data_IF_556699387228
#
_entry.id   IF_556699387228
#
_cell.length_a   1.000
_cell.length_b   1.000
_cell.length_c   1.000
_cell.angle_alpha   90.00
_cell.angle_beta   90.00
_cell.angle_gamma   90.00
#
_symmetry.space_group_name_H-M   'P 1'
#
loop_
_entity.id
_entity.type
_entity.pdbx_description
1 polymer ?
#
# COMPACT_ATOMS: atom_id res chain seq x y z
N UNK A 1 54.38 15.28 18.88
CA UNK A 1 53.59 15.65 18.98
C UNK A 1 52.59 15.34 17.23
N UNK A 2 51.36 14.82 17.64
CA UNK A 2 50.35 14.66 16.33
C UNK A 2 49.15 14.13 17.43
N UNK A 3 48.13 15.39 17.20
CA UNK A 3 47.15 15.42 18.04
C UNK A 3 45.90 15.11 16.85
N UNK A 4 45.50 13.60 16.86
CA UNK A 4 44.35 13.51 15.86
C UNK A 4 43.02 14.10 16.78
N UNK A 5 42.52 15.00 15.55
CA UNK A 5 40.97 15.58 15.66
C UNK A 5 40.10 14.44 15.65
N UNK A 6 39.58 13.99 16.86
CA UNK A 6 38.74 13.23 17.04
C UNK A 6 37.48 14.32 16.51
N UNK A 7 36.79 13.82 15.26
CA UNK A 7 35.00 13.93 14.68
C UNK A 7 34.51 13.40 15.94
N UNK A 8 33.92 14.40 16.61
CA UNK A 8 31.90 13.69 17.44
C UNK A 8 31.30 13.43 16.35
N UNK A 9 30.22 12.46 16.69
CA UNK A 9 29.17 11.24 16.09
C UNK A 9 28.26 12.93 16.24
N UNK A 10 28.12 13.60 16.17
CA UNK A 10 26.31 14.20 15.99
C UNK A 10 26.69 15.60 15.35
N UNK A 11 27.60 15.28 14.48
CA UNK A 11 27.92 16.69 13.56
C UNK A 11 26.93 16.41 12.04
N UNK A 12 26.98 14.86 12.25
CA UNK A 12 26.35 13.92 10.54
C UNK A 12 24.87 14.45 10.83
N UNK A 13 24.39 13.87 12.27
CA UNK A 13 23.17 14.01 12.59
C UNK A 13 22.48 14.70 12.78
N UNK A 14 22.94 16.17 13.11
CA UNK A 14 22.59 17.22 12.77
C UNK A 14 22.40 18.18 11.81
N UNK A 15 23.60 17.85 10.45
CA UNK A 15 23.32 18.26 9.13
C UNK A 15 21.97 17.01 8.17
N UNK A 16 21.80 16.38 8.79
CA UNK A 16 21.08 15.61 8.01
C UNK A 16 19.55 15.80 8.50
N UNK A 17 19.48 15.93 9.88
CA UNK A 17 18.20 16.33 10.62
C UNK A 17 18.37 18.48 9.90
N UNK A 18 19.09 19.36 9.82
CA UNK A 18 18.75 20.43 9.51
C UNK A 18 18.34 20.84 7.66
N UNK A 19 19.05 19.71 7.09
CA UNK A 19 18.51 19.51 5.56
C UNK A 19 17.36 19.18 5.53
N UNK A 20 16.93 17.96 6.42
CA UNK A 20 15.33 17.19 6.43
C UNK A 20 14.38 18.55 7.11
N UNK A 21 14.78 19.06 7.78
CA UNK A 21 13.81 20.21 8.14
C UNK A 21 13.79 21.72 7.31
N UNK A 22 14.58 21.59 6.39
CA UNK A 22 14.73 22.81 5.42
C UNK A 22 13.58 22.28 3.97
N UNK A 23 13.62 20.77 3.91
CA UNK A 23 12.93 19.83 3.20
C UNK A 23 11.53 20.19 3.72
N UNK A 24 11.52 19.69 5.31
CA UNK A 24 9.79 19.89 5.71
C UNK A 24 9.01 21.10 5.39
N UNK A 25 10.32 22.52 5.78
CA UNK A 25 9.84 23.43 5.66
C UNK A 25 9.14 24.02 4.08
N UNK A 26 10.04 23.45 3.20
CA UNK A 26 9.83 23.47 1.60
C UNK A 26 8.17 23.06 1.47
N UNK A 27 8.33 21.65 2.15
CA UNK A 27 6.63 20.94 1.93
C UNK A 27 5.91 21.54 2.21
N UNK A 28 5.72 22.36 3.56
CA UNK A 28 4.77 22.85 4.12
C UNK A 28 4.25 24.08 3.44
N UNK A 29 5.25 25.21 3.06
CA UNK A 29 5.30 26.03 2.20
C UNK A 29 4.41 25.69 0.89
N UNK A 30 5.37 24.77 0.32
CA UNK A 30 4.82 24.06 -1.04
C UNK A 30 3.15 23.32 -0.94
N UNK A 31 2.95 23.15 -0.06
CA UNK A 31 1.15 22.64 -0.12
C UNK A 31 0.43 24.14 0.56
N UNK A 32 1.20 25.01 1.18
CA UNK A 32 0.35 26.36 0.97
C UNK A 32 -0.85 26.53 0.87
N UNK A 33 -1.14 27.69 1.16
CA UNK A 33 -2.70 28.24 0.73
C UNK A 33 -3.03 27.25 -0.32
N UNK A 34 -2.62 26.80 -1.50
CA UNK A 34 -3.56 25.90 -2.52
C UNK A 34 -4.22 24.71 -1.73
N UNK A 35 -3.75 24.15 -1.58
CA UNK A 35 -4.48 23.15 -0.47
C UNK A 35 -5.91 23.37 0.35
N UNK A 36 -5.42 24.54 0.40
CA UNK A 36 -6.63 25.01 1.49
C UNK A 36 -7.57 25.37 0.70
N UNK A 37 -6.99 26.09 -0.57
CA UNK A 37 -8.26 26.62 -1.31
C UNK A 37 -8.27 25.64 -2.14
N UNK A 38 -7.88 24.45 -2.33
CA UNK A 38 -8.31 23.11 -3.23
C UNK A 38 -9.34 22.39 -2.44
N UNK A 39 -9.41 22.57 -0.36
CA UNK A 39 -10.06 21.60 -0.01
C UNK A 39 -11.68 22.17 0.23
N UNK A 40 -11.35 23.83 0.49
CA UNK A 40 -12.21 24.78 0.75
C UNK A 40 -13.06 25.57 -0.34
N UNK A 41 -13.03 25.12 -1.16
CA UNK A 41 -13.47 25.73 -2.34
C UNK A 41 -13.94 24.60 -3.63
N UNK A 42 -15.67 24.36 -4.20
CA UNK A 42 -16.00 23.57 -5.13
C UNK A 42 -15.24 23.59 -6.47
N UNK A 43 -14.68 22.41 -7.11
CA UNK A 43 -14.80 22.31 -7.97
C UNK A 43 -14.27 23.41 -9.21
N UNK A 44 -13.72 24.25 -10.05
CA UNK A 44 -14.13 24.76 -11.36
C UNK A 44 -15.32 24.50 -11.94
N UNK A 45 -16.14 25.17 -12.86
CA UNK A 45 -17.03 24.32 -13.42
C UNK A 45 -16.33 24.06 -14.95
N UNK A 46 -15.04 24.37 -15.43
CA UNK A 46 -14.89 23.93 -16.25
C UNK A 46 -13.79 22.39 -16.59
N UNK A 47 -13.52 22.46 -14.93
CA UNK A 47 -12.94 20.75 -14.73
C UNK A 47 -14.18 19.68 -14.28
N UNK A 48 -15.25 20.10 -13.96
CA UNK A 48 -16.41 19.30 -14.18
C UNK A 48 -17.44 19.07 -15.52
N UNK A 49 -17.03 20.19 -16.32
CA UNK A 49 -17.57 20.13 -17.89
C UNK A 49 -16.24 19.04 -18.48
N UNK A 50 -15.17 19.09 -18.28
CA UNK A 50 -13.79 18.61 -18.72
C UNK A 50 -14.33 16.81 -18.25
N UNK A 51 -14.63 16.85 -16.71
CA UNK A 51 -14.75 15.46 -16.30
C UNK A 51 -15.83 14.70 -17.08
N UNK A 52 -16.88 15.73 -16.72
CA UNK A 52 -18.30 15.16 -17.86
C UNK A 52 -18.09 14.36 -19.09
N UNK A 53 -17.45 15.42 -19.81
CA UNK A 53 -16.80 15.22 -21.22
C UNK A 53 -16.41 13.75 -21.38
N UNK A 54 -15.19 13.81 -20.36
CA UNK A 54 -14.22 12.43 -20.64
C UNK A 54 -14.88 11.20 -20.06
N UNK A 55 -15.52 11.37 -19.22
CA UNK A 55 -16.34 9.85 -18.54
C UNK A 55 -17.33 10.04 -18.54
N UNK A 56 -18.26 10.87 -18.92
CA UNK A 56 -19.57 10.25 -19.11
C UNK A 56 -20.40 10.56 -17.70
N UNK A 57 -19.80 10.77 -16.46
CA UNK A 57 -20.07 10.25 -15.22
C UNK A 57 -19.98 11.88 -14.35
N UNK A 58 -21.01 12.33 -13.45
CA UNK A 58 -20.91 13.64 -12.70
C UNK A 58 -19.35 13.30 -12.13
N UNK A 59 -19.07 15.00 -11.62
CA UNK A 59 -17.69 14.87 -11.18
C UNK A 59 -18.37 14.45 -9.41
N UNK A 60 -19.32 14.72 -8.83
CA UNK A 60 -19.50 14.36 -7.28
C UNK A 60 -19.69 12.77 -6.98
N UNK A 61 -18.54 12.08 -6.82
CA UNK A 61 -18.52 10.74 -6.61
C UNK A 61 -19.93 9.82 -5.85
N UNK A 62 -20.68 10.60 -4.96
CA UNK A 62 -22.46 9.79 -4.53
C UNK A 62 -23.07 9.41 -5.29
N UNK A 63 -22.78 11.23 -6.12
CA UNK A 63 -23.80 11.60 -7.46
C UNK A 63 -23.75 10.34 -9.00
N UNK A 64 -22.39 10.46 -9.40
CA UNK A 64 -21.86 9.29 -9.85
C UNK A 64 -22.27 7.93 -9.88
N UNK A 65 -22.37 7.65 -8.27
CA UNK A 65 -22.45 6.11 -7.82
C UNK A 65 -23.65 5.84 -7.86
N UNK A 66 -24.82 6.90 -7.76
CA UNK A 66 -26.02 6.47 -7.83
C UNK A 66 -26.71 6.17 -9.41
N UNK A 67 -25.74 6.83 -10.43
CA UNK A 67 -26.04 6.84 -11.64
C UNK A 67 -25.23 5.33 -12.34
N UNK A 68 -24.58 4.88 -11.63
CA UNK A 68 -23.52 3.95 -12.13
C UNK A 68 -23.83 2.77 -11.17
N UNK A 69 -24.70 1.52 -11.90
CA UNK A 69 -24.87 0.62 -11.35
C UNK A 69 -24.22 -0.63 -11.84
N UNK A 70 -24.19 -0.43 -12.98
CA UNK A 70 -23.44 -1.61 -13.98
C UNK A 70 -22.20 -1.37 -14.62
N UNK A 71 -21.34 -1.85 -15.42
CA UNK A 71 -20.32 -1.67 -16.40
C UNK A 71 -20.32 -2.73 -17.35
N UNK A 72 -19.82 -1.80 -18.99
CA UNK A 72 -19.42 -2.94 -20.15
C UNK A 72 -18.49 -3.72 -19.71
N UNK A 73 -18.21 -5.19 -19.92
CA UNK A 73 -17.01 -5.82 -20.11
C UNK A 73 -17.04 -6.73 -21.27
N UNK A 74 -16.06 -6.72 -21.64
CA UNK A 74 -15.47 -7.81 -22.89
C UNK A 74 -15.63 -9.16 -22.68
N UNK A 75 -16.48 -9.80 -22.90
CA UNK A 75 -15.85 -11.12 -22.98
C UNK A 75 -14.62 -12.04 -23.30
N UNK A 76 -13.70 -12.38 -22.58
CA UNK A 76 -12.37 -13.13 -22.64
C UNK A 76 -12.12 -14.37 -24.07
N UNK A 77 -13.43 -14.82 -24.18
CA UNK A 77 -13.38 -15.86 -25.38
C UNK A 77 -13.83 -14.85 -26.87
N UNK A 78 -14.82 -14.62 -26.57
CA UNK A 78 -15.77 -14.35 -28.06
C UNK A 78 -15.69 -12.64 -28.19
N UNK A 79 -15.24 -11.46 -27.10
CA UNK A 79 -15.29 -10.35 -27.24
C UNK A 79 -16.44 -9.46 -27.12
N UNK A 80 -17.37 -10.34 -27.48
CA UNK A 80 -19.46 -9.73 -27.15
C UNK A 80 -19.18 -8.80 -25.60
N UNK A 81 -19.41 -7.72 -25.70
CA UNK A 81 -19.49 -6.98 -24.77
C UNK A 81 -21.21 -7.25 -23.93
N UNK A 82 -20.48 -7.30 -22.75
CA UNK A 82 -21.64 -7.83 -21.96
C UNK A 82 -21.85 -6.89 -20.31
N UNK A 83 -23.15 -6.40 -20.01
CA UNK A 83 -23.31 -5.74 -19.16
C UNK A 83 -23.28 -5.91 -17.98
N UNK A 84 -22.92 -5.91 -16.67
CA UNK A 84 -22.17 -6.62 -15.48
C UNK A 84 -22.88 -5.58 -14.69
N UNK A 85 -23.90 -5.92 -13.63
CA UNK A 85 -24.04 -5.20 -12.39
C UNK A 85 -22.85 -5.26 -11.52
N UNK A 86 -22.41 -3.91 -10.41
CA UNK A 86 -21.64 -4.07 -10.17
C UNK A 86 -21.45 -4.77 -8.85
N UNK A 87 -22.65 -4.52 -8.21
CA UNK A 87 -22.97 -5.66 -6.86
C UNK A 87 -24.62 -6.68 -7.21
N UNK A 88 -24.15 -7.93 -6.74
CA UNK A 88 -25.48 -8.82 -7.20
C UNK A 88 -25.88 -9.12 -5.94
N UNK A 89 -26.88 -9.19 -5.29
CA UNK A 89 -27.44 -10.17 -3.83
C UNK A 89 -27.25 -11.62 -3.74
N UNK A 90 -26.61 -12.05 -4.85
CA UNK A 90 -25.61 -13.39 -4.83
C UNK A 90 -24.10 -13.34 -4.43
N UNK A 91 -23.61 -12.27 -4.32
CA UNK A 91 -22.29 -12.47 -4.16
C UNK A 91 -21.33 -11.69 -5.71
N UNK A 92 -21.94 -12.17 -6.69
CA UNK A 92 -20.99 -12.28 -8.25
C UNK A 92 -21.17 -11.04 -9.01
N UNK A 93 -21.39 -9.66 -8.43
CA UNK A 93 -21.19 -8.34 -9.28
C UNK A 93 -19.62 -8.38 -9.34
N UNK A 94 -19.57 -7.73 -10.36
CA UNK A 94 -17.94 -7.06 -11.03
C UNK A 94 -16.96 -6.68 -9.49
N UNK A 95 -18.01 -5.90 -8.47
CA UNK A 95 -16.92 -5.29 -7.78
C UNK A 95 -17.29 -6.38 -6.29
N UNK A 96 -17.50 -7.48 -6.29
CA UNK A 96 -17.22 -9.03 -5.12
C UNK A 96 -16.40 -9.59 -5.70
N UNK A 97 -15.75 -9.89 -4.44
CA UNK A 97 -14.70 -11.17 -4.33
C UNK A 97 -14.70 -12.25 -5.25
N UNK A 98 -15.99 -13.16 -5.12
CA UNK A 98 -16.48 -14.53 -6.17
C UNK A 98 -17.41 -13.39 -7.44
N UNK A 99 -16.62 -12.76 -8.05
CA UNK A 99 -17.23 -12.41 -9.93
C UNK A 99 -16.98 -13.15 -10.64
N UNK A 100 -18.68 -13.50 -11.04
CA UNK A 100 -18.66 -14.23 -12.67
C UNK A 100 -19.64 -13.82 -13.17
N UNK A 101 -19.93 -14.00 -14.15
CA UNK A 101 -20.97 -14.01 -15.20
C UNK A 101 -20.93 -14.48 -16.52
N UNK A 102 -22.11 -15.56 -16.98
CA UNK A 102 -21.69 -16.20 -17.97
C UNK A 102 -22.07 -15.01 -19.17
N UNK A 103 -21.61 -15.21 -20.60
CA UNK A 103 -21.81 -14.66 -21.46
C UNK A 103 -22.67 -14.53 -21.99
N UNK A 104 -23.16 -13.80 -22.36
CA UNK A 104 -24.37 -12.92 -23.38
C UNK A 104 -24.77 -13.52 -24.46
N UNK A 105 -23.56 -14.23 -25.37
CA UNK A 105 -23.45 -14.73 -26.72
C UNK A 105 -23.82 -15.85 -26.50
N UNK A 106 -24.91 -16.23 -26.74
CA UNK A 106 -25.48 -18.45 -26.62
C UNK A 106 -24.63 -19.16 -27.30
N UNK A 107 -23.96 -19.00 -28.06
CA UNK A 107 -22.37 -19.93 -28.74
C UNK A 107 -21.58 -19.88 -27.76
N UNK A 108 -21.15 -18.77 -27.38
CA UNK A 108 -20.03 -18.94 -26.61
C UNK A 108 -19.94 -19.38 -24.93
N UNK A 109 -21.04 -19.12 -24.23
CA UNK A 109 -21.00 -19.53 -22.65
C UNK A 109 -20.06 -19.57 -21.89
N UNK A 110 -18.78 -18.71 -22.20
CA UNK A 110 -17.99 -18.79 -21.31
C UNK A 110 -18.22 -17.91 -20.35
N UNK A 111 -17.81 -18.17 -18.72
CA UNK A 111 -17.54 -17.99 -17.71
C UNK A 111 -16.86 -17.12 -17.83
N UNK A 112 -17.30 -15.93 -17.28
CA UNK A 112 -16.17 -14.26 -17.26
C UNK A 112 -16.06 -13.79 -15.82
N UNK A 113 -14.81 -14.48 -15.57
CA UNK A 113 -14.16 -13.89 -14.10
C UNK A 113 -13.00 -12.82 -13.93
N UNK A 114 -13.10 -12.14 -12.95
CA UNK A 114 -11.84 -11.73 -12.97
C UNK A 114 -10.75 -11.68 -13.12
N UNK A 115 -10.35 -13.01 -12.95
CA UNK A 115 -9.02 -13.90 -13.51
C UNK A 115 -8.62 -13.30 -14.85
N UNK A 116 -9.93 -14.65 -15.31
CA UNK A 116 -9.98 -14.14 -16.94
C UNK A 116 -9.79 -12.85 -17.61
N UNK A 117 -10.40 -12.21 -17.16
CA UNK A 117 -10.67 -10.61 -17.59
C UNK A 117 -8.82 -10.14 -17.08
N UNK A 118 -8.32 -10.63 -16.39
CA UNK A 118 -7.18 -9.81 -16.13
C UNK A 118 -5.97 -10.78 -16.91
N UNK A 119 -6.26 -11.94 -17.43
CA UNK A 119 -5.40 -12.89 -18.37
C UNK A 119 -5.51 -12.37 -19.57
N UNK A 120 -6.62 -12.16 -20.01
CA UNK A 120 -6.67 -11.05 -21.07
C UNK A 120 -6.08 -10.16 -21.45
N UNK A 121 -6.02 -9.05 -20.66
CA UNK A 121 -5.32 -7.87 -20.05
C UNK A 121 -4.03 -8.01 -20.21
N UNK A 122 -3.34 -9.26 -19.99
CA UNK A 122 -1.54 -9.55 -19.94
C UNK A 122 -1.45 -9.93 -21.18
N UNK A 123 -2.43 -10.75 -21.53
CA UNK A 123 -2.38 -11.33 -22.93
C UNK A 123 -2.02 -10.04 -24.34
N UNK A 124 -3.16 -9.10 -24.22
CA UNK A 124 -2.99 -8.00 -24.93
C UNK A 124 -1.96 -6.86 -24.72
N UNK A 125 -1.65 -7.20 -23.48
CA UNK A 125 0.06 -6.44 -23.24
C UNK A 125 1.10 -6.93 -24.07
N UNK A 126 1.39 -8.39 -23.41
CA UNK A 126 2.46 -9.15 -23.67
C UNK A 126 2.54 -9.33 -25.85
N UNK A 127 1.13 -9.01 -26.64
CA UNK A 127 1.06 -9.40 -27.68
C UNK A 127 1.34 -8.09 -28.54
N UNK A 128 1.09 -7.09 -27.80
CA UNK A 128 1.24 -5.41 -28.72
C UNK A 128 2.79 -5.61 -29.14
N UNK A 129 2.75 -4.95 -30.73
CA UNK A 129 3.73 -4.32 -30.68
C UNK A 129 4.85 -3.43 -29.76
N UNK A 130 5.62 -3.27 -29.70
CA UNK A 130 6.13 -2.02 -28.29
C UNK A 130 6.56 -0.63 -29.17
N UNK A 131 6.00 0.24 -29.07
CA UNK A 131 6.13 1.53 -29.77
C UNK A 131 6.42 2.59 -29.12
N UNK A 132 6.02 2.51 -27.76
CA UNK A 132 6.34 3.23 -26.44
C UNK A 132 6.08 2.55 -25.02
N UNK A 133 6.40 3.56 -24.15
CA UNK A 133 6.36 2.79 -22.65
C UNK A 133 4.91 2.89 -22.18
N UNK A 134 4.05 2.75 -22.93
CA UNK A 134 2.55 2.36 -23.11
C UNK A 134 2.75 1.29 -23.37
N UNK A 135 3.05 -0.18 -24.33
CA UNK A 135 3.45 -1.01 -24.83
C UNK A 135 4.25 -1.66 -23.82
N UNK A 136 4.96 -1.43 -22.90
CA UNK A 136 5.15 -2.38 -21.88
C UNK A 136 4.58 -3.34 -20.75
N UNK A 137 4.90 -4.13 -20.33
CA UNK A 137 4.59 -5.13 -19.36
C UNK A 137 3.75 -3.70 -17.86
N UNK A 138 2.40 -4.20 -17.32
CA UNK A 138 3.26 -3.30 -15.73
C UNK A 138 4.33 -4.22 -14.96
N UNK A 139 4.13 -3.10 -14.42
CA UNK A 139 5.21 -3.73 -13.39
C UNK A 139 6.65 -4.01 -13.77
N UNK A 140 7.50 -3.60 -14.66
CA UNK A 140 8.19 -3.55 -15.51
C UNK A 140 9.34 -2.31 -15.17
N UNK A 141 8.81 -1.42 -15.97
CA UNK A 141 9.45 -0.56 -15.92
C UNK A 141 9.76 0.59 -14.92
N UNK A 142 9.61 0.07 -13.68
CA UNK A 142 9.74 1.02 -12.27
C UNK A 142 10.61 -0.25 -11.77
N UNK A 143 11.79 0.28 -11.64
CA UNK A 143 13.00 -1.01 -10.65
C UNK A 143 13.52 -0.04 -9.59
N UNK A 144 13.64 -0.57 -8.86
CA UNK A 144 14.31 -0.35 -7.30
C UNK A 144 15.97 1.05 -7.55
N UNK A 145 16.65 0.82 -8.17
CA UNK A 145 17.30 1.95 -9.02
C UNK A 145 17.07 2.27 -10.12
N UNK A 146 16.51 2.18 -10.91
CA UNK A 146 15.62 2.76 -12.33
C UNK A 146 14.30 3.25 -12.37
N UNK A 147 13.73 4.21 -11.79
CA UNK A 147 11.84 4.73 -11.79
C UNK A 147 11.55 4.67 -13.38
N UNK A 148 12.09 4.46 -14.67
CA UNK A 148 12.15 4.83 -15.86
C UNK A 148 13.03 3.15 -16.53
N UNK A 149 12.88 2.10 -16.38
CA UNK A 149 13.87 0.99 -16.81
C UNK A 149 13.05 0.37 -18.32
N UNK A 150 13.20 1.34 -19.26
CA UNK A 150 12.42 0.92 -20.50
C UNK A 150 13.43 -0.21 -20.92
N UNK A 151 14.59 -0.70 -20.97
CA UNK A 151 15.29 -1.66 -21.32
C UNK A 151 15.47 -2.47 -20.96
N UNK A 152 14.95 -2.57 -19.18
CA UNK A 152 14.55 -4.24 -18.44
C UNK A 152 12.88 -4.41 -18.73
N UNK A 153 12.32 -3.47 -18.97
CA UNK A 153 10.85 -4.27 -19.13
C UNK A 153 10.62 -4.63 -20.65
N UNK A 154 11.32 -4.07 -22.15
CA UNK A 154 11.57 -4.54 -23.07
C UNK A 154 12.17 -5.98 -22.75
N UNK A 155 13.25 -6.36 -22.03
CA UNK A 155 13.64 -7.14 -22.09
C UNK A 155 12.73 -8.39 -21.33
N UNK A 156 12.45 -8.21 -20.26
CA UNK A 156 11.77 -9.11 -19.81
C UNK A 156 10.46 -9.33 -20.08
N UNK A 157 9.66 -8.46 -21.24
CA UNK A 157 8.90 -9.02 -22.33
C UNK A 157 9.02 -10.04 -23.48
N UNK A 158 10.49 -9.53 -24.02
CA UNK A 158 11.05 -10.44 -25.08
C UNK A 158 11.52 -11.81 -24.09
N UNK A 159 11.77 -12.01 -22.74
CA UNK A 159 12.16 -13.32 -22.13
C UNK A 159 10.40 -14.32 -22.14
N UNK A 160 9.36 -13.56 -21.63
CA UNK A 160 8.43 -14.32 -21.52
C UNK A 160 8.00 -14.76 -23.07
N UNK A 161 8.18 -14.26 -24.17
CA UNK A 161 8.16 -14.37 -25.78
C UNK A 161 8.85 -15.23 -26.38
N UNK A 162 9.60 -16.19 -25.17
CA UNK A 162 10.61 -17.35 -25.71
C UNK A 162 9.75 -18.57 -25.50
N UNK A 163 8.49 -18.45 -24.30
CA UNK A 163 7.76 -19.35 -23.90
C UNK A 163 6.73 -20.19 -25.55
N UNK A 164 6.93 -21.20 -25.86
CA UNK A 164 6.58 -22.18 -27.28
C UNK A 164 5.32 -21.66 -27.48
N UNK A 165 4.34 -21.45 -26.37
CA UNK A 165 3.15 -20.96 -26.66
C UNK A 165 2.60 -19.73 -26.71
N UNK A 166 3.40 -18.63 -26.34
CA UNK A 166 3.70 -17.40 -26.81
C UNK A 166 4.47 -16.83 -27.83
N UNK A 167 4.94 -18.17 -28.69
CA UNK A 167 5.19 -17.51 -29.78
C UNK A 167 4.45 -16.72 -31.11
N UNK A 168 4.85 -16.01 -31.40
CA UNK A 168 3.81 -15.36 -32.59
C UNK A 168 4.08 -16.71 -33.79
N UNK A 169 3.04 -16.94 -34.36
CA UNK A 169 2.77 -17.82 -35.69
C UNK A 169 3.85 -16.93 -36.80
N UNK A 170 4.37 -18.01 -37.58
CA UNK A 170 5.63 -17.59 -38.25
C UNK A 170 4.73 -17.33 -39.42
N UNK A 171 5.20 -16.15 -40.32
CA UNK A 171 4.50 -15.54 -41.53
C UNK A 171 5.17 -17.20 -42.47
N UNK A 172 4.63 -18.42 -42.29
CA UNK A 172 5.34 -19.07 -43.30
C UNK A 172 4.86 -18.67 -45.04
N UNK A 173 3.74 -17.71 -44.72
CA UNK A 173 2.21 -17.44 -46.12
C UNK A 173 2.64 -16.14 -46.69
N UNK A 174 3.06 -15.14 -45.80
CA UNK A 174 3.35 -13.87 -45.93
C UNK A 174 2.49 -13.00 -45.22
N UNK A 175 1.68 -13.58 -44.42
CA UNK A 175 0.43 -12.97 -43.57
C UNK A 175 0.96 -12.25 -42.47
N UNK A 176 0.62 -11.11 -42.47
CA UNK A 176 1.05 -10.50 -41.12
C UNK A 176 -0.41 -10.46 -39.98
N UNK A 177 0.28 -10.93 -38.87
CA UNK A 177 -1.17 -11.32 -37.58
C UNK A 177 -1.11 -10.40 -36.88
N UNK A 178 -2.68 -9.64 -37.58
CA UNK A 178 -2.90 -8.51 -35.86
C UNK A 178 -2.59 -8.92 -35.17
N UNK A 179 -2.28 -7.89 -34.16
CA UNK A 179 -2.40 -8.01 -32.61
C UNK A 179 -3.31 -8.71 -31.61
N UNK A 180 -4.54 -8.67 -32.14
CA UNK A 180 -6.10 -9.22 -31.86
C UNK A 180 -5.95 -10.60 -32.02
N UNK A 181 -5.62 -11.22 -33.13
CA UNK A 181 -5.77 -12.47 -33.69
C UNK A 181 -4.52 -13.54 -32.87
N UNK A 182 -3.55 -12.70 -32.92
CA UNK A 182 -2.26 -13.30 -31.86
C UNK A 182 -2.72 -13.49 -30.27
N UNK A 183 -3.27 -12.78 -30.06
CA UNK A 183 -3.97 -12.43 -28.70
C UNK A 183 -5.40 -12.98 -28.15
N UNK A 184 -5.86 -13.55 -29.52
CA UNK A 184 -6.85 -14.71 -29.06
C UNK A 184 -6.42 -15.98 -29.27
N UNK A 185 -5.14 -16.49 -30.16
CA UNK A 185 -4.43 -17.81 -29.89
C UNK A 185 -4.13 -18.08 -29.01
N UNK A 186 -3.15 -16.86 -28.11
CA UNK A 186 -2.55 -17.19 -26.88
C UNK A 186 -3.14 -17.64 -25.86
N UNK A 187 -4.62 -16.60 -25.82
CA UNK A 187 -5.81 -17.06 -24.82
C UNK A 187 -6.42 -18.70 -24.89
N UNK A 188 -6.31 -18.93 -26.04
CA UNK A 188 -6.77 -20.34 -26.35
C UNK A 188 -5.46 -21.27 -26.16
N UNK A 189 -4.39 -21.22 -26.29
CA UNK A 189 -3.19 -21.99 -25.52
C UNK A 189 -2.98 -21.76 -23.71
N UNK A 190 -3.12 -20.92 -23.60
CA UNK A 190 -3.80 -20.80 -22.06
C UNK A 190 -5.24 -21.18 -21.13
N UNK A 191 -6.07 -22.06 -22.60
CA UNK A 191 -6.93 -22.35 -21.80
C UNK A 191 -8.06 -21.33 -21.35
N UNK A 192 -7.68 -19.93 -21.27
CA UNK A 192 -8.53 -18.80 -20.79
C UNK A 192 -8.17 -18.79 -19.11
N UNK A 193 -7.10 -19.66 -18.47
CA UNK A 193 -6.89 -19.46 -17.17
C UNK A 193 -5.56 -19.56 -16.88
N UNK A 194 -5.40 -17.78 -16.03
CA UNK A 194 -4.20 -17.05 -15.76
C UNK A 194 -3.20 -18.07 -15.13
N UNK A 195 -3.71 -18.90 -13.78
CA UNK A 195 -2.60 -20.02 -13.94
C UNK A 195 -2.07 -20.82 -14.53
N UNK A 196 -2.60 -21.46 -15.97
CA UNK A 196 -1.68 -22.10 -16.92
C UNK A 196 -0.78 -21.22 -17.61
N UNK A 197 -0.95 -20.06 -17.88
CA UNK A 197 -0.67 -18.91 -18.06
C UNK A 197 1.18 -18.72 -17.22
N UNK A 198 0.67 -18.74 -15.71
CA UNK A 198 1.63 -18.85 -14.73
C UNK A 198 2.85 -19.75 -14.70
N UNK A 199 2.45 -20.65 -14.53
CA UNK A 199 3.28 -21.64 -14.71
C UNK A 199 4.09 -22.21 -15.65
N UNK A 200 3.74 -21.85 -16.75
CA UNK A 200 4.58 -21.42 -18.13
C UNK A 200 5.54 -20.90 -17.63
N UNK A 201 5.62 -19.39 -17.85
CA UNK A 201 6.36 -18.32 -17.43
C UNK A 201 7.09 -18.49 -16.28
N UNK A 202 6.34 -19.18 -15.37
CA UNK A 202 7.19 -19.27 -14.21
C UNK A 202 8.83 -20.38 -14.73
N UNK A 203 7.97 -21.61 -15.41
CA UNK A 203 9.61 -22.22 -16.09
C UNK A 203 10.26 -21.61 -17.15
N UNK A 204 9.79 -20.86 -17.90
CA UNK A 204 10.40 -20.35 -18.76
C UNK A 204 11.43 -19.03 -18.49
N UNK A 205 11.25 -18.47 -17.20
CA UNK A 205 12.01 -17.47 -16.19
C UNK A 205 12.81 -18.12 -15.00
N UNK A 206 13.21 -19.01 -14.82
CA UNK A 206 13.78 -19.98 -13.82
C UNK A 206 14.86 -19.25 -13.64
N UNK A 207 15.73 -18.74 -14.03
CA UNK A 207 16.30 -17.77 -13.47
C UNK A 207 16.39 -16.18 -12.67
N UNK A 208 15.53 -17.00 -11.12
CA UNK A 208 15.31 -15.97 -10.64
C UNK A 208 14.15 -14.90 -10.82
N UNK A 209 13.22 -14.94 -12.05
CA UNK A 209 11.78 -14.37 -12.16
C UNK A 209 10.77 -14.61 -11.39
N UNK A 210 11.03 -16.11 -10.27
CA UNK A 210 9.51 -16.64 -9.31
C UNK A 210 9.19 -14.85 -9.08
N UNK A 211 9.46 -13.78 -8.05
CA UNK A 211 9.34 -12.74 -7.64
C UNK A 211 8.76 -11.59 -9.11
N UNK A 212 9.57 -11.31 -9.84
CA UNK A 212 9.13 -10.83 -11.04
C UNK A 212 8.07 -10.98 -11.51
N UNK A 213 7.94 -12.47 -11.65
CA UNK A 213 6.37 -12.77 -12.65
C UNK A 213 5.48 -12.42 -11.08
N UNK A 214 5.83 -13.04 -10.17
CA UNK A 214 4.48 -12.46 -9.27
C UNK A 214 3.98 -11.16 -9.27
N UNK A 215 5.33 -10.25 -9.35
CA UNK A 215 5.01 -8.47 -9.48
C UNK A 215 4.49 -8.35 -10.99
N UNK A 216 4.78 -8.93 -12.37
CA UNK A 216 3.94 -8.33 -12.71
C UNK A 216 2.67 -9.24 -12.90
N UNK A 217 2.08 -10.33 -12.58
CA UNK A 217 1.03 -10.44 -12.14
C UNK A 217 -0.13 -10.36 -11.60
N UNK A 218 0.85 -8.98 -10.18
CA UNK A 218 -0.13 -9.26 -9.64
C UNK A 218 -0.77 -7.64 -10.39
N UNK A 219 -0.39 -6.80 -11.03
CA UNK A 219 -1.49 -6.01 -11.87
C UNK A 219 -2.37 -6.39 -12.96
N UNK A 220 -2.30 -7.20 -13.19
CA UNK A 220 -3.30 -8.35 -13.80
C UNK A 220 -4.01 -9.29 -13.07
N UNK A 221 -4.80 -8.90 -11.61
CA UNK A 221 -5.45 -9.79 -11.24
C UNK A 221 -7.00 -10.09 -11.59
N UNK A 222 -7.26 -8.04 -12.50
CA UNK A 222 -8.29 -8.02 -13.20
C UNK A 222 -8.17 -7.01 -13.79
N UNK A 223 -9.50 -6.68 -14.57
CA UNK A 223 -9.31 -5.25 -15.56
C UNK A 223 -9.64 -4.32 -15.68
N UNK A 224 -9.50 -3.98 -14.10
CA UNK A 224 -9.41 -2.87 -13.48
C UNK A 224 -8.33 -1.39 -13.55
N UNK A 225 -8.60 -0.76 -14.08
CA UNK A 225 -7.38 0.25 -14.71
C UNK A 225 -7.07 0.32 -13.16
N UNK A 226 -7.68 0.83 -11.99
CA UNK A 226 -6.97 0.73 -10.56
C UNK A 226 -7.53 0.09 -9.67
N UNK A 227 -6.44 -0.38 -8.86
CA UNK A 227 -6.65 -1.05 -7.18
C UNK A 227 -7.72 -0.65 -6.65
N UNK A 228 -8.73 -1.36 -6.84
CA UNK A 228 -9.86 -0.70 -5.56
C UNK A 228 -9.49 -1.00 -4.33
N UNK A 229 -8.62 -2.36 -4.33
CA UNK A 229 -8.06 -2.52 -2.87
C UNK A 229 -6.66 -1.36 -2.28
N UNK A 230 -6.09 -0.77 -3.48
CA UNK A 230 -5.22 0.40 -2.42
C UNK A 230 -6.40 1.55 -2.02
N UNK A 231 -7.31 1.90 -2.52
CA UNK A 231 -8.87 2.78 -1.63
C UNK A 231 -8.90 2.47 -0.46
N UNK A 232 -9.20 1.06 -0.28
CA UNK A 232 -9.84 0.17 0.70
C UNK A 232 -8.78 -0.13 1.76
N UNK A 233 -7.76 -0.07 1.38
CA UNK A 233 -6.16 -0.12 2.78
C UNK A 233 -5.84 1.22 3.24
N UNK A 234 -6.04 2.33 1.90
CA UNK A 234 -5.82 4.08 2.58
C UNK A 234 -6.90 4.29 3.37
N UNK A 235 -8.06 3.74 3.29
CA UNK A 235 -9.77 4.27 3.89
C UNK A 235 -9.32 3.22 5.50
N UNK A 236 -8.52 1.88 5.61
CA UNK A 236 -8.31 1.23 7.05
C UNK A 236 -7.14 2.29 7.33
N UNK A 237 -6.55 2.33 6.94
CA UNK A 237 -4.90 3.72 7.65
C UNK A 237 -5.86 4.79 7.94
N UNK A 238 -6.20 5.86 6.91
CA UNK A 238 -7.19 7.27 7.70
C UNK A 238 -8.04 7.07 8.72
N UNK A 239 -8.80 5.68 8.79
CA UNK A 239 -9.60 5.12 10.26
C UNK A 239 -8.84 4.82 11.66
N UNK A 240 -7.90 4.78 11.29
CA UNK A 240 -6.50 4.52 12.69
C UNK A 240 -5.91 5.72 13.17
N UNK A 241 -6.10 6.71 11.82
CA UNK A 241 -5.97 8.20 11.78
C UNK A 241 -6.51 9.37 12.72
N UNK A 242 -7.34 8.66 12.61
CA UNK A 242 -9.18 9.16 12.99
C UNK A 242 -9.27 8.88 14.48
N UNK A 243 -9.69 7.41 14.52
CA UNK A 243 -9.26 7.01 16.32
C UNK A 243 -8.26 7.70 17.23
N UNK A 244 -7.01 8.34 16.41
CA UNK A 244 -6.07 8.66 17.13
C UNK A 244 -6.11 10.55 17.15
N UNK A 245 -8.08 11.01 16.79
CA UNK A 245 -7.94 12.30 16.69
C UNK A 245 -6.71 12.92 15.90
N UNK A 246 -6.08 12.28 15.02
CA UNK A 246 -4.99 12.99 14.55
C UNK A 246 -5.37 13.68 13.15
N UNK A 247 -6.83 13.84 12.61
CA UNK A 247 -7.57 14.27 11.85
C UNK A 247 -8.12 15.12 12.06
N UNK A 248 -8.45 15.54 13.34
CA UNK A 248 -9.41 16.84 14.06
C UNK A 248 -8.74 17.68 13.20
N UNK A 249 -9.54 18.86 13.03
CA UNK A 249 -9.39 20.16 12.84
C UNK A 249 -8.42 20.52 14.28
N UNK A 250 -7.57 21.80 14.36
CA UNK A 250 -6.96 22.05 15.21
C UNK A 250 -6.28 21.05 16.29
N UNK A 251 -5.75 20.04 15.52
CA UNK A 251 -5.36 19.00 16.73
C UNK A 251 -3.93 19.07 17.09
N UNK A 252 -3.13 19.89 15.97
CA UNK A 252 -1.81 20.15 15.96
C UNK A 252 -1.51 22.07 16.12
N UNK A 253 -2.53 21.97 16.71
CA UNK A 253 -2.34 23.59 16.78
C UNK A 253 -1.07 24.21 17.70
N UNK A 254 -1.28 23.95 18.74
CA UNK A 254 -0.15 24.02 20.23
C UNK A 254 1.30 23.76 19.89
N UNK A 255 2.32 24.50 20.52
CA UNK A 255 3.53 24.02 20.53
C UNK A 255 4.19 22.68 20.90
N UNK A 256 3.24 22.56 21.71
CA UNK A 256 3.48 20.83 21.96
C UNK A 256 2.98 19.95 21.08
N UNK A 257 2.60 20.24 20.45
CA UNK A 257 2.32 19.29 18.98
C UNK A 257 3.08 19.69 18.14
N UNK A 258 3.84 21.06 17.62
CA UNK A 258 5.14 20.93 16.94
C UNK A 258 6.05 19.79 17.42
N UNK A 259 6.22 20.02 18.67
CA UNK A 259 7.12 18.58 19.08
C UNK A 259 6.96 17.60 18.74
N UNK A 260 5.82 17.08 18.84
CA UNK A 260 4.47 15.80 18.15
C UNK A 260 5.65 15.75 16.98
N UNK A 261 5.05 16.48 15.94
CA UNK A 261 5.01 16.11 14.11
C UNK A 261 6.87 16.20 14.19
N UNK A 262 7.52 17.15 15.30
CA UNK A 262 9.24 16.95 15.00
C UNK A 262 9.51 15.69 14.94
N UNK A 263 8.62 14.98 16.53
CA UNK A 263 8.79 13.79 16.51
C UNK A 263 8.57 12.29 15.54
N UNK A 264 7.56 12.33 15.04
CA UNK A 264 7.42 11.90 14.42
C UNK A 264 8.13 11.66 12.61
N UNK A 265 8.57 12.98 12.38
CA UNK A 265 9.68 13.22 11.12
C UNK A 265 10.93 12.59 11.59
N UNK A 266 11.72 13.01 12.69
CA UNK A 266 12.87 11.91 13.09
C UNK A 266 12.98 10.76 13.01
N UNK A 267 11.63 9.87 14.12
CA UNK A 267 11.98 8.69 13.40
C UNK A 267 11.29 7.81 12.12
N UNK A 268 10.74 8.72 11.28
CA UNK A 268 10.78 8.48 9.58
C UNK A 268 12.17 8.29 9.24
N UNK A 269 13.01 9.84 10.01
CA UNK A 269 14.44 9.20 9.23
C UNK A 269 15.31 8.27 9.82
N UNK A 270 15.22 8.30 10.61
CA UNK A 270 15.87 6.46 11.69
C UNK A 270 15.04 5.64 10.85
N UNK A 271 13.79 5.15 10.58
CA UNK A 271 13.45 4.16 9.56
C UNK A 271 14.04 4.53 8.30
N UNK A 272 13.83 5.07 7.43
CA UNK A 272 14.65 5.22 6.09
C UNK A 272 16.54 4.84 6.23
N UNK A 273 17.20 5.20 7.22
CA UNK A 273 18.25 5.10 7.66
C UNK A 273 18.78 3.45 8.34
N UNK A 274 17.43 2.93 8.90
CA UNK A 274 17.30 1.59 9.28
C UNK A 274 17.09 0.32 8.26
N UNK A 275 16.12 1.00 6.72
CA UNK A 275 16.07 0.55 5.94
C UNK A 275 17.18 0.70 4.75
N UNK A 276 18.08 1.78 5.26
CA UNK A 276 19.57 2.13 3.66
C UNK A 276 20.60 0.59 4.49
N UNK A 277 20.34 0.44 5.63
CA UNK A 277 21.63 -0.36 6.28
C UNK A 277 20.62 -1.85 6.78
N UNK A 278 19.62 -1.83 5.83
CA UNK A 278 19.60 -3.45 5.62
C UNK A 278 18.70 -3.92 4.38
N UNK A 279 19.48 -3.69 3.00
CA UNK A 279 19.00 -3.59 2.30
C UNK A 279 17.79 -5.14 1.93
N UNK A 280 18.19 -6.11 2.12
CA UNK A 280 17.40 -7.21 1.98
C UNK A 280 16.47 -7.49 3.05
N UNK A 281 15.93 -6.62 4.24
CA UNK A 281 14.91 -6.79 5.28
C UNK A 281 13.64 -5.77 4.93
N UNK A 282 12.61 -6.76 4.93
CA UNK A 282 11.63 -5.82 5.06
C UNK A 282 11.21 -5.20 6.50
N UNK A 283 10.64 -3.74 6.72
CA UNK A 283 10.35 -3.46 7.96
C UNK A 283 8.79 -2.76 7.55
N UNK A 284 8.44 -2.96 9.34
CA UNK A 284 7.19 -2.78 9.25
C UNK A 284 6.34 -1.55 10.12
N UNK A 285 6.18 -0.06 9.21
CA UNK A 285 6.77 0.55 10.20
C UNK A 285 5.53 1.10 11.63
N UNK A 286 5.32 1.92 12.20
CA UNK A 286 4.58 2.46 12.87
C UNK A 286 3.48 3.56 12.67
N UNK A 287 2.54 3.73 13.09
CA UNK A 287 1.69 4.60 12.42
C UNK A 287 2.02 6.13 12.64
N UNK A 288 2.87 6.16 13.16
CA UNK A 288 3.48 7.76 13.10
C UNK A 288 4.46 7.82 11.98
N UNK A 289 5.18 7.00 11.96
CA UNK A 289 6.49 6.92 11.03
C UNK A 289 5.58 6.77 9.53
N UNK A 290 4.43 6.17 9.75
CA UNK A 290 3.65 5.52 8.59
C UNK A 290 2.81 6.99 7.73
N UNK A 291 2.53 7.54 8.42
CA UNK A 291 2.03 8.91 8.46
C UNK A 291 3.00 9.81 7.88
N UNK A 292 3.88 10.05 8.15
CA UNK A 292 5.21 10.60 7.53
C UNK A 292 5.76 9.66 6.22
N UNK A 293 5.80 8.82 6.04
CA UNK A 293 5.90 8.12 4.95
C UNK A 293 4.83 8.30 3.90
N UNK A 294 3.69 8.03 4.06
CA UNK A 294 2.92 8.31 3.29
C UNK A 294 2.59 10.25 2.54
N UNK A 295 3.05 10.64 3.77
CA UNK A 295 2.94 12.13 3.46
C UNK A 295 3.82 12.39 2.72
N UNK A 296 5.21 11.84 2.59
CA UNK A 296 6.54 12.29 1.99
C UNK A 296 6.15 11.60 0.52
N UNK A 297 5.27 10.42 0.29
CA UNK A 297 4.83 9.69 -1.27
C UNK A 297 4.08 10.67 -1.67
N UNK A 298 3.25 11.59 -1.64
CA UNK A 298 2.36 12.52 -2.17
C UNK A 298 3.12 13.50 -2.63
N UNK A 299 4.37 13.29 -2.79
CA UNK A 299 5.63 14.48 -3.35
C UNK A 299 6.40 12.87 -4.33
N UNK A 300 5.65 12.76 -5.28
CA UNK A 300 6.30 11.41 -5.82
C UNK A 300 7.95 11.41 -6.41
N UNK A 301 8.06 12.74 -7.12
CA UNK A 301 9.13 13.18 -7.68
C UNK A 301 10.12 13.61 -6.57
N UNK A 302 9.93 14.00 -5.86
CA UNK A 302 11.01 14.45 -4.18
C UNK A 302 11.25 13.20 -3.88
N UNK A 303 9.81 12.24 -3.72
CA UNK A 303 10.11 10.81 -3.12
C UNK A 303 11.61 9.88 -3.08
N UNK A 304 10.80 9.59 -5.27
CA UNK A 304 12.11 9.16 -5.66
C UNK A 304 13.41 9.68 -5.28
N UNK A 305 13.71 11.02 -5.58
CA UNK A 305 15.02 11.65 -5.71
C UNK A 305 15.60 11.23 -3.98
N UNK A 306 14.98 11.42 -3.15
CA UNK A 306 15.25 11.55 -1.66
C UNK A 306 15.29 9.78 -1.38
N UNK A 307 14.66 8.90 -1.26
CA UNK A 307 14.81 7.58 -1.58
C UNK A 307 16.17 6.66 -1.97
N UNK A 308 16.24 7.53 -3.11
CA UNK A 308 17.48 7.27 -4.23
C UNK A 308 18.88 7.61 -3.57
N UNK A 309 18.84 9.12 -2.93
CA UNK A 309 20.00 9.48 -2.18
C UNK A 309 20.44 9.34 -0.88
N UNK A 310 19.33 9.17 -0.32
CA UNK A 310 19.67 8.65 1.43
C UNK A 310 19.42 7.15 1.29
N UNK A 311 19.20 6.36 0.84
CA UNK A 311 19.28 4.93 0.98
C UNK A 311 19.50 4.33 -0.29
N UNK A 312 19.14 4.92 -1.42
CA UNK A 312 20.98 4.13 -2.51
C UNK A 312 19.41 3.67 -3.32
N UNK A 313 17.93 3.52 -2.98
CA UNK A 313 16.96 2.58 -3.96
C UNK A 313 15.71 3.43 -3.44
N UNK A 314 14.60 3.00 -4.81
CA UNK A 314 13.44 3.14 -4.39
C UNK A 314 12.87 2.54 -3.00
N UNK A 315 11.84 2.87 -2.34
CA UNK A 315 11.79 2.29 -1.56
C UNK A 315 9.96 2.11 -1.42
N UNK A 316 9.72 1.12 -2.21
CA UNK A 316 8.16 0.36 -2.87
C UNK A 316 7.41 0.21 -1.05
N UNK A 317 6.11 1.02 -1.22
CA UNK A 317 5.56 0.61 0.00
C UNK A 317 4.57 -0.59 -0.35
N UNK A 318 4.96 -1.56 -0.87
CA UNK A 318 4.56 -2.74 -0.64
C UNK A 318 2.84 -3.07 0.15
N UNK A 319 2.22 -2.97 0.45
CA UNK A 319 0.91 -2.95 1.14
C UNK A 319 0.60 -4.11 1.26
N UNK A 320 1.13 -4.79 0.27
CA UNK A 320 0.17 -6.54 0.20
C UNK A 320 1.39 -7.37 0.82
N UNK A 321 1.00 -7.81 2.67
CA UNK A 321 1.51 -8.57 3.06
C UNK A 321 0.46 -9.63 3.75
N UNK A 322 0.58 -11.20 3.86
CA UNK A 322 0.09 -11.65 4.62
C UNK A 322 0.35 -11.97 5.87
N UNK A 323 -1.08 -11.73 6.91
CA UNK A 323 -1.27 -11.24 8.45
C UNK A 323 0.14 -11.71 8.73
N UNK A 324 0.69 -13.05 9.28
CA UNK A 324 1.44 -14.22 9.52
C UNK A 324 3.17 -13.11 9.52
N UNK A 325 3.03 -12.95 8.07
CA UNK A 325 4.50 -12.27 7.68
C UNK A 325 4.37 -11.43 8.38
N UNK A 326 3.61 -10.24 8.59
CA UNK A 326 3.47 -8.97 9.27
C UNK A 326 4.48 -8.77 10.52
N UNK A 327 3.12 -9.78 11.13
CA UNK A 327 3.54 -10.28 12.66
C UNK A 327 5.17 -10.26 13.16
N UNK A 328 5.89 -11.40 12.05
CA UNK A 328 6.80 -11.52 11.72
C UNK A 328 8.18 -10.78 12.05
N UNK A 329 7.87 -10.10 10.39
CA UNK A 329 8.75 -8.36 9.96
C UNK A 329 8.52 -7.55 11.12
N UNK A 330 7.32 -7.24 11.95
CA UNK A 330 7.47 -6.04 13.02
C UNK A 330 8.44 -6.62 13.89
N UNK A 331 8.52 -7.96 14.39
CA UNK A 331 8.95 -8.64 15.33
C UNK A 331 10.78 -8.56 15.35
N UNK A 332 11.08 -8.71 13.64
CA UNK A 332 12.41 -8.18 13.24
C UNK A 332 12.79 -6.75 12.61
N UNK A 333 11.56 -5.94 12.93
CA UNK A 333 11.48 -4.39 12.90
C UNK A 333 12.36 -4.00 13.77
N UNK A 334 11.85 -4.34 14.88
CA UNK A 334 11.66 -3.55 16.60
C UNK A 334 13.45 -4.37 17.07
N UNK A 335 13.69 -5.84 16.46
CA UNK A 335 15.00 -5.98 16.95
C UNK A 335 16.24 -5.00 15.89
N UNK A 336 15.84 -4.78 14.78
CA UNK A 336 17.15 -4.29 13.90
C UNK A 336 17.12 -2.90 15.03
N UNK A 337 15.89 -2.06 15.27
CA UNK A 337 15.87 -1.09 15.34
C UNK A 337 16.75 -0.80 16.88
N UNK A 338 16.04 -1.86 18.06
CA UNK A 338 17.18 -1.40 19.12
C UNK A 338 18.25 -1.77 18.52
N UNK A 339 18.86 -2.90 17.90
CA UNK A 339 19.82 -2.69 17.76
C UNK A 339 20.54 -1.82 16.91
N UNK A 340 20.03 -1.00 16.05
CA UNK A 340 21.18 -0.13 15.51
C UNK A 340 20.72 1.47 16.20
N UNK A 341 19.86 1.65 16.96
CA UNK A 341 19.81 2.95 17.93
C UNK A 341 19.65 2.85 19.49
N UNK A 342 19.79 2.07 19.70
CA UNK A 342 19.83 1.30 21.50
C UNK A 342 18.23 1.51 22.02
N UNK A 343 17.74 1.43 21.33
CA UNK A 343 15.78 2.45 21.89
C UNK A 343 15.03 1.24 21.60
N UNK A 344 14.00 1.46 21.85
CA UNK A 344 12.42 0.30 22.14
C UNK A 344 11.72 1.01 20.80
N UNK A 345 11.73 0.35 20.36
CA UNK A 345 10.58 1.14 18.62
C UNK A 345 9.27 1.20 18.69
N UNK A 346 8.45 0.44 19.97
CA UNK A 346 7.50 0.83 20.01
C UNK A 346 7.39 1.55 21.51
N UNK A 347 6.42 2.40 21.76
CA UNK A 347 5.79 2.86 23.40
C UNK A 347 4.74 3.22 23.54
N UNK A 348 3.99 2.27 22.78
CA UNK A 348 2.54 2.36 22.64
C UNK A 348 1.48 1.11 24.04
N UNK A 349 2.56 0.04 24.62
CA UNK A 349 2.19 -0.31 25.69
C UNK A 349 1.33 -1.95 25.01
N UNK A 350 1.51 -2.41 24.00
CA UNK A 350 1.19 -3.41 23.72
C UNK A 350 2.24 -4.34 23.57
N UNK A 351 1.93 -5.98 24.14
CA UNK A 351 2.85 -7.03 23.90
C UNK A 351 3.54 -7.38 22.52
N UNK A 352 4.68 -7.71 22.40
CA UNK A 352 5.22 -8.44 20.74
C UNK A 352 4.55 -9.96 20.79
N UNK A 353 4.15 -10.09 19.80
CA UNK A 353 3.21 -11.35 19.57
C UNK A 353 4.68 -12.70 20.59
N UNK A 354 5.33 -12.48 20.11
CA UNK A 354 6.65 -13.43 21.19
C UNK A 354 6.94 -12.78 21.75
N UNK A 355 6.56 -12.06 23.09
CA UNK A 355 6.83 -11.95 24.12
C UNK A 355 6.34 -13.42 25.55
N UNK A 356 7.20 -13.47 25.62
CA UNK A 356 7.01 -14.63 27.26
C UNK A 356 6.55 -14.27 28.00
N UNK A 357 5.60 -14.92 29.04
CA UNK A 357 4.63 -14.07 30.29
C UNK A 357 5.70 -13.35 30.92
N UNK A 358 6.93 -13.69 31.09
CA UNK A 358 8.32 -13.05 32.09
C UNK A 358 8.37 -11.68 31.45
N UNK A 359 8.60 -11.47 30.03
CA UNK A 359 8.88 -10.11 28.96
C UNK A 359 8.29 -9.21 29.31
N UNK A 360 6.49 -9.67 29.16
CA UNK A 360 5.25 -8.76 29.29
C UNK A 360 5.43 -8.35 30.63
N UNK A 361 5.86 -8.86 31.97
CA UNK A 361 5.69 -8.40 33.04
C UNK A 361 6.95 -7.53 33.31
N UNK A 362 7.63 -7.93 32.46
CA UNK A 362 9.16 -6.77 32.87
C UNK A 362 9.04 -5.45 31.78
N UNK A 363 8.19 -5.81 31.35
CA UNK A 363 7.92 -4.28 30.26
C UNK A 363 7.01 -3.66 31.09
N UNK A 364 5.79 -4.34 32.13
CA UNK A 364 4.65 -3.22 32.74
C UNK A 364 5.37 -2.91 34.03
N UNK A 365 6.08 -3.90 34.82
CA UNK A 365 7.09 -3.62 35.77
C UNK A 365 8.20 -2.99 36.31
N UNK A 366 8.76 -2.22 34.90
CA UNK A 366 9.93 -1.14 34.77
C UNK A 366 9.15 0.16 35.00
N UNK A 367 9.71 0.77 36.13
CA UNK A 367 9.42 1.79 36.47
C UNK A 367 10.27 2.61 35.62
N UNK A 368 9.71 3.77 34.67
CA UNK A 368 10.86 4.44 33.99
C UNK A 368 11.74 4.76 34.52
N UNK A 369 12.80 4.42 34.74
CA UNK A 369 13.88 4.98 35.80
C UNK A 369 15.16 5.46 34.55
N UNK A 370 14.68 7.04 34.52
CA UNK A 370 15.47 7.96 34.03
C UNK A 370 16.98 7.88 34.72
N UNK A 371 17.80 7.05 34.17
CA UNK A 371 18.96 7.56 34.37
C UNK A 371 19.35 9.08 33.29
N UNK A 372 19.41 10.22 33.91
CA UNK A 372 19.82 11.34 32.75
C UNK A 372 20.91 11.07 32.05
N UNK A 373 20.67 10.34 30.71
CA UNK A 373 21.30 10.99 29.58
C UNK A 373 21.36 12.09 29.23
N UNK A 374 22.02 13.58 29.23
CA UNK A 374 22.32 14.63 29.25
C UNK A 374 20.99 15.14 28.35
N UNK A 375 20.46 14.30 26.96
CA UNK A 375 19.25 14.67 26.47
C UNK A 375 18.40 13.50 25.86
N UNK A 376 17.42 13.69 26.35
CA UNK A 376 16.60 12.67 25.98
C UNK A 376 16.43 12.25 24.52
N UNK A 377 17.05 11.03 23.55
CA UNK A 377 16.80 10.87 22.61
C UNK A 377 15.64 11.25 21.92
N UNK A 378 15.64 12.03 20.82
CA UNK A 378 14.52 12.76 19.44
C UNK A 378 13.69 10.96 19.24
N UNK A 379 14.32 9.95 19.35
CA UNK A 379 13.61 9.01 19.35
C UNK A 379 12.74 8.14 20.03
N UNK A 380 12.63 8.61 21.27
CA UNK A 380 11.62 8.47 22.29
C UNK A 380 10.25 9.54 22.39
N UNK A 381 9.14 9.51 21.78
CA UNK A 381 8.07 10.30 21.54
C UNK A 381 7.98 10.72 23.17
N UNK A 382 7.84 12.19 22.98
CA UNK A 382 7.29 13.03 24.52
C UNK A 382 6.14 12.21 25.07
N UNK A 383 6.15 12.26 26.90
CA UNK A 383 5.05 11.89 27.50
C UNK A 383 3.53 12.02 27.02
N UNK A 384 2.98 11.58 26.31
CA UNK A 384 2.18 12.33 25.96
C UNK A 384 1.18 11.18 25.12
N UNK A 385 -0.20 10.30 26.16
CA UNK A 385 -0.88 9.04 25.47
C UNK A 385 -1.25 8.98 24.22
N UNK A 386 -1.39 9.97 23.41
CA UNK A 386 -1.69 9.88 21.83
C UNK A 386 -0.57 9.56 20.60
N UNK A 387 0.96 9.93 21.52
CA UNK A 387 2.15 10.12 21.10
C UNK A 387 2.41 8.34 21.24
N UNK A 388 2.47 8.14 22.24
CA UNK A 388 2.81 6.61 22.37
C UNK A 388 1.89 5.88 22.17
N UNK A 389 0.83 6.27 21.67
CA UNK A 389 -0.24 5.03 20.54
C UNK A 389 -0.19 5.28 19.21
N UNK A 390 0.49 6.33 18.53
CA UNK A 390 1.22 6.30 17.40
C UNK A 390 2.03 5.34 17.26
N UNK A 391 2.77 5.28 18.27
CA UNK A 391 4.19 3.81 17.69
C UNK A 391 3.39 2.79 17.61
N UNK A 392 2.39 2.25 17.59
CA UNK A 392 1.36 1.15 17.71
C UNK A 392 1.62 0.90 15.84
N UNK A 393 2.31 -1.27 15.90
CA UNK A 393 2.04 -1.21 14.36
C UNK A 393 0.85 -0.96 13.47
N UNK A 394 1.67 -0.20 12.06
CA UNK A 394 0.40 0.06 11.20
C UNK A 394 0.34 -1.57 10.81
N UNK A 395 -0.65 -1.77 10.70
CA UNK A 395 -1.09 -3.57 9.93
C UNK A 395 -2.33 -3.41 8.71
N UNK A 396 -2.26 -1.76 8.16
CA UNK A 396 -3.14 -1.36 6.83
C UNK A 396 -2.76 -2.45 5.57
N UNK A 397 -1.17 -2.65 5.93
CA UNK A 397 -0.33 -3.97 5.09
C UNK A 397 -1.17 -5.05 5.34
N UNK A 398 -1.86 -5.59 5.85
CA UNK A 398 -2.12 -6.98 6.24
C UNK A 398 -3.19 -7.54 4.89
N UNK A 399 -3.47 -8.26 4.57
CA UNK A 399 -4.65 -9.04 3.58
C UNK A 399 -5.04 -10.20 4.12
N UNK A 400 -6.30 -9.42 5.28
CA UNK A 400 -7.19 -10.71 5.31
C UNK A 400 -7.55 -11.51 4.64
N UNK A 401 -7.03 -12.91 3.91
CA UNK A 401 -7.54 -14.15 3.39
C UNK A 401 -8.81 -14.53 4.51
N UNK A 402 -10.27 -14.37 4.50
CA UNK A 402 -10.86 -15.09 5.12
C UNK A 402 -11.30 -16.24 4.62
N UNK A 403 -10.86 -17.50 5.54
CA UNK A 403 -11.20 -18.58 5.15
C UNK A 403 -12.37 -18.96 5.91
N UNK A 404 -13.51 -18.58 5.33
CA UNK A 404 -14.56 -18.91 5.44
C UNK A 404 -15.39 -20.41 4.43
N UNK A 405 -14.73 -21.35 4.64
CA UNK A 405 -15.67 -22.45 4.46
C UNK A 405 -16.31 -22.83 5.49
N UNK A 406 -17.56 -23.41 4.97
CA UNK A 406 -18.75 -24.26 5.48
C UNK A 406 -19.40 -23.99 6.89
N UNK A 407 -20.26 -23.35 7.24
CA UNK A 407 -21.48 -23.41 7.83
C UNK A 407 -22.55 -22.65 7.82
N UNK A 408 -24.07 -22.61 7.23
CA UNK A 408 -24.70 -22.04 6.78
C UNK A 408 -25.45 -21.69 8.49
N UNK A 409 -25.26 -20.31 9.02
CA UNK A 409 -26.35 -19.49 9.43
C UNK A 409 -26.94 -18.38 9.33
N UNK A 410 -27.47 -17.72 8.54
CA UNK A 410 -27.82 -16.39 8.97
C UNK A 410 -28.11 -15.60 9.77
N UNK A 411 -27.06 -14.55 10.31
CA UNK A 411 -28.26 -13.56 11.26
C UNK A 411 -28.10 -11.79 10.93
N UNK A 412 -28.82 -11.51 11.08
CA UNK A 412 -29.39 -9.67 10.60
C UNK A 412 -28.82 -9.29 11.55
N UNK A 413 -28.01 -8.16 11.35
CA UNK A 413 -27.61 -7.20 12.18
C UNK A 413 -26.50 -5.91 11.74
N UNK A 414 -26.97 -4.36 11.71
CA UNK A 414 -26.01 -3.48 11.20
C UNK A 414 -24.44 -3.77 10.71
N UNK A 415 -23.86 -2.69 9.92
CA UNK A 415 -22.70 -2.82 9.62
C UNK A 415 -21.64 -2.32 11.55
N UNK A 416 -22.55 -1.58 11.77
CA UNK A 416 -21.53 -1.65 13.50
C UNK A 416 -21.22 -2.25 14.27
N UNK A 417 -21.44 -3.43 13.91
CA UNK A 417 -20.91 -4.44 15.30
C UNK A 417 -19.95 -5.25 14.57
N UNK A 418 -19.63 -5.28 12.88
CA UNK A 418 -18.87 -5.94 12.16
C UNK A 418 -17.35 -5.49 12.32
N UNK A 419 -17.08 -4.17 12.90
CA UNK A 419 -15.79 -3.33 13.73
C UNK A 419 -15.30 -3.81 14.91
N UNK A 420 -15.94 -4.19 15.75
CA UNK A 420 -15.31 -4.59 17.19
C UNK A 420 -14.67 -5.84 16.69
N UNK A 421 -14.53 -6.38 16.33
CA UNK A 421 -13.50 -7.82 16.11
C UNK A 421 -11.83 -7.53 15.39
N UNK A 422 -12.24 -6.83 14.49
CA UNK A 422 -10.85 -6.84 12.92
C UNK A 422 -9.77 -6.23 13.84
N UNK A 423 -9.25 -7.17 14.87
CA UNK A 423 -7.63 -6.73 15.14
C UNK A 423 -6.98 -8.61 14.93
N UNK A 424 -7.09 -9.44 14.58
CA UNK A 424 -6.97 -10.45 14.23
C UNK A 424 -5.45 -11.31 15.17
N UNK A 425 -4.34 -10.12 14.29
CA UNK A 425 -3.11 -10.02 14.94
C UNK A 425 -2.56 -10.22 16.03
N UNK A 426 -3.77 -9.48 17.17
CA UNK A 426 -2.72 -8.93 18.15
C UNK A 426 -4.30 -8.55 19.36
N UNK A 427 -4.37 -9.77 19.78
CA UNK A 427 -5.72 -9.92 20.98
C UNK A 427 -5.53 -9.43 22.11
N UNK A 428 -5.37 -8.05 22.35
CA UNK A 428 -5.47 -6.67 23.71
C UNK A 428 -6.33 -5.85 23.01
N UNK A 429 -6.87 -5.46 22.49
CA UNK A 429 -7.09 -3.47 22.12
C UNK A 429 -8.73 -3.46 23.10
N UNK A 430 -8.68 -4.22 24.31
CA UNK A 430 -10.03 -3.88 25.06
C UNK A 430 -9.01 -2.73 26.21
N UNK A 431 -8.60 -1.83 26.03
CA UNK A 431 -8.53 -0.58 27.31
C UNK A 431 -8.26 0.89 27.04
N UNK A 432 -7.27 1.13 25.75
CA UNK A 432 -6.39 2.19 25.76
C UNK A 432 -7.13 3.45 25.70
N UNK A 433 -8.31 3.50 25.61
CA UNK A 433 -9.44 4.87 24.96
C UNK A 433 -10.44 5.15 26.13
N UNK A 434 -10.14 4.34 27.44
CA UNK A 434 -10.61 5.33 28.84
C UNK A 434 -9.40 6.17 29.57
N UNK A 435 -9.39 7.24 29.41
CA UNK A 435 -9.14 8.47 30.25
C UNK A 435 -10.01 8.77 30.67
N UNK A 436 -11.12 8.55 31.26
CA UNK A 436 -12.15 9.03 32.39
C UNK A 436 -11.53 10.23 33.00
N UNK A 437 -12.04 11.49 32.41
CA UNK A 437 -11.65 12.87 33.10
C UNK A 437 -12.20 12.92 34.37
N UNK A 438 -11.26 13.48 35.55
CA UNK A 438 -11.55 13.12 36.94
C UNK A 438 -13.04 13.67 37.02
N UNK A 439 -13.93 13.22 37.87
CA UNK A 439 -15.02 14.39 38.05
C UNK A 439 -14.41 15.29 39.42
N UNK A 440 -14.75 16.60 38.90
CA UNK A 440 -14.71 17.37 40.38
C UNK A 440 -15.64 17.23 41.82
N UNK A 441 -14.91 16.65 42.45
CA UNK A 441 -15.80 16.90 43.61
C UNK A 441 -16.18 17.83 44.15
N UNK A 442 -17.41 18.20 44.36
CA UNK A 442 -18.44 18.52 44.42
C UNK A 442 -17.91 18.50 46.49
N UNK A 443 -17.24 19.71 46.86
CA UNK A 443 -17.31 19.59 48.23
C UNK A 443 -18.45 20.47 48.75
N UNK A 444 -19.62 19.80 50.19
CA UNK A 444 -20.55 20.88 50.46
C UNK A 444 -20.81 21.65 51.20
N UNK A 445 -21.70 22.30 51.10
CA UNK A 445 -22.52 22.96 52.41
C UNK A 445 -23.94 22.62 52.19
#
# INVERSE_FOLDING_TARGET
MRSQSCSTPGGRAHDVLAALCVTGNGIASSLGPRLVDLLSNPPPENRINTWFDLTSTPFDCFESATQTSAREVACPKCRVVNHVPYLTENGTGYLQQTFSVQCAEPSCRHEITGDGLGLRKLVNDLTRETKGISDLLAGTVHTSTNVRNVKHAASVKAAMLRDATLKRPGSKTGVVFRDAVYADLVMERARYKMDKLKARLTVTMEDGGGHLINRILSAYVDDKMFSVDLILRQGSFVAKMHDLQWTKPGFFDSPEDETALQHVIVRYHAFLDLMSSSPASFFVPTLDIDLAWHTHQLMAENYAKDTMKYVGRFIDHDDLIEEHKLANAFVITCRAWKTRFGIQYTHCGCPLPSDTIGQRLSRLARPISLAPSRDPSYLIPPDCAHLRAATHPSDHNAVYVDQRKTNGEALPGTISEGLKARCGVWPSCRGAARCSSPRPRSDLR
#
